data_IF_379405883721
#
_entry.id   IF_379405883721
#
_cell.length_a   1.000
_cell.length_b   1.000
_cell.length_c   1.000
_cell.angle_alpha   90.00
_cell.angle_beta   90.00
_cell.angle_gamma   90.00
#
_symmetry.space_group_name_H-M   'P 1'
#
loop_
_entity.id
_entity.type
_entity.pdbx_description
1 polymer ?
#
# COMPACT_ATOMS: atom_id res chain seq x y z
N UNK A 1 -15.34 -0.42 14.13
CA UNK A 1 -14.41 -0.47 13.08
C UNK A 1 -13.26 -0.27 14.04
N UNK A 2 -12.52 -1.33 13.29
CA UNK A 2 -10.95 -1.46 13.79
C UNK A 2 -10.15 0.00 13.89
N UNK A 3 -9.06 0.37 14.74
CA UNK A 3 -8.54 1.33 14.71
C UNK A 3 -7.63 1.44 12.99
N UNK A 4 -7.44 2.57 12.03
CA UNK A 4 -6.87 2.54 11.08
C UNK A 4 -5.42 1.84 11.28
N UNK A 5 -4.61 1.01 10.70
CA UNK A 5 -3.10 0.86 10.38
C UNK A 5 -2.33 1.02 8.94
N UNK A 6 -1.01 0.92 9.13
CA UNK A 6 -0.38 1.55 8.16
C UNK A 6 -0.81 0.59 7.20
N UNK A 7 -1.45 -0.88 7.37
CA UNK A 7 -1.61 -1.29 5.80
C UNK A 7 -3.01 -0.29 5.26
N UNK A 8 -3.99 -0.09 6.13
CA UNK A 8 -5.33 1.03 5.77
C UNK A 8 -5.16 2.26 5.50
N UNK A 9 -3.84 2.89 5.81
CA UNK A 9 -3.30 4.16 5.21
C UNK A 9 -2.67 3.81 3.69
N UNK A 10 -1.70 3.10 3.55
CA UNK A 10 -0.99 2.19 2.26
C UNK A 10 -2.27 2.01 1.25
N UNK A 11 -3.31 1.06 2.02
CA UNK A 11 -4.46 0.93 0.64
C UNK A 11 -4.69 1.81 -0.02
N UNK A 12 -5.22 2.83 0.79
CA UNK A 12 -5.60 3.78 0.13
C UNK A 12 -5.19 4.04 -1.06
N UNK A 13 -3.76 4.37 -0.28
CA UNK A 13 -3.40 5.67 -1.30
C UNK A 13 -2.68 4.85 -2.91
N UNK A 14 -2.41 3.36 -2.23
CA UNK A 14 -2.19 2.41 -3.60
C UNK A 14 -2.75 1.91 -4.49
N UNK A 15 -4.67 2.22 -4.40
CA UNK A 15 -5.60 1.68 -4.78
C UNK A 15 -5.70 3.48 -5.81
N UNK A 16 -5.06 4.17 -5.74
CA UNK A 16 -5.36 5.40 -6.22
C UNK A 16 -4.91 4.89 -8.02
N UNK A 17 -5.58 5.27 -9.17
CA UNK A 17 -4.49 5.95 -10.50
C UNK A 17 -3.43 6.70 -10.25
N UNK A 18 -3.35 7.76 -9.21
CA UNK A 18 -2.00 7.89 -9.09
C UNK A 18 -1.29 7.34 -8.83
N UNK A 19 -1.00 6.19 -8.43
CA UNK A 19 0.07 4.46 -8.03
C UNK A 19 0.06 4.29 -9.21
N UNK A 20 0.64 4.53 -10.32
CA UNK A 20 0.42 4.00 -11.91
C UNK A 20 1.87 3.23 -11.73
N UNK A 21 1.92 2.43 -12.32
CA UNK A 21 3.32 1.16 -12.94
C UNK A 21 3.50 0.04 -11.85
N UNK A 22 2.64 -0.08 -11.32
CA UNK A 22 1.74 -1.30 -10.50
C UNK A 22 1.68 -2.42 -11.39
N UNK A 23 2.46 -4.02 -10.90
CA UNK A 23 1.96 -4.96 -11.32
C UNK A 23 2.45 -6.27 -10.51
N UNK A 24 0.92 -7.12 -10.72
CA UNK A 24 1.03 -8.70 -9.97
C UNK A 24 1.30 -9.36 -10.74
N UNK A 25 2.82 -10.26 -10.58
CA UNK A 25 2.93 -11.54 -11.35
C UNK A 25 2.49 -12.68 -10.98
N UNK A 26 2.03 -13.65 -12.09
CA UNK A 26 1.31 -14.68 -11.67
C UNK A 26 1.89 -15.90 -10.22
N UNK A 27 3.50 -15.53 -10.60
CA UNK A 27 3.85 -16.45 -8.96
C UNK A 27 3.93 -15.78 -8.40
N UNK A 28 3.63 -14.27 -7.94
CA UNK A 28 3.43 -14.16 -6.67
C UNK A 28 1.80 -14.11 -6.39
N UNK A 29 1.06 -14.08 -7.40
CA UNK A 29 -0.29 -13.96 -6.97
C UNK A 29 -0.61 -14.65 -5.86
N UNK A 30 -0.45 -15.52 -5.42
CA UNK A 30 -1.17 -17.11 -4.78
C UNK A 30 -0.40 -15.63 -3.54
N UNK A 31 0.81 -15.66 -3.25
CA UNK A 31 1.16 -15.23 -2.02
C UNK A 31 0.73 -13.75 -1.79
N UNK A 32 0.61 -13.04 -2.16
CA UNK A 32 -0.39 -11.63 -2.48
C UNK A 32 -1.81 -12.14 -2.16
N UNK A 33 -2.71 -12.80 -2.35
CA UNK A 33 -3.88 -13.61 -2.26
C UNK A 33 -4.10 -14.03 -0.81
N UNK A 34 -2.93 -14.49 -0.37
CA UNK A 34 -3.24 -15.34 1.14
C UNK A 34 -3.25 -14.18 1.88
N UNK A 35 -2.01 -12.95 1.68
CA UNK A 35 -1.68 -12.10 2.24
C UNK A 35 -2.81 -10.78 3.03
N UNK A 36 -3.68 -10.61 1.47
CA UNK A 36 -4.36 -10.02 1.49
C UNK A 36 -5.68 -10.75 1.97
N UNK A 37 -5.91 -11.97 2.22
CA UNK A 37 -7.24 -12.24 3.16
C UNK A 37 -6.50 -12.45 4.78
N UNK A 38 -5.65 -12.56 5.01
CA UNK A 38 -4.82 -12.53 6.46
C UNK A 38 -5.31 -11.34 6.80
N UNK A 39 -5.16 -10.65 5.98
CA UNK A 39 -4.90 -8.67 6.68
C UNK A 39 -6.71 -8.39 6.17
N UNK A 40 -7.33 -8.89 5.77
CA UNK A 40 -8.60 -8.36 5.41
C UNK A 40 -9.42 -7.25 6.13
N UNK A 41 -9.11 -7.47 7.59
CA UNK A 41 -9.86 -6.71 8.09
C UNK A 41 -9.31 -5.01 8.61
N UNK A 42 -8.26 -4.93 8.01
CA UNK A 42 -7.43 -4.15 7.80
C UNK A 42 -7.52 -2.72 6.55
N UNK A 43 -8.18 -3.45 5.31
CA UNK A 43 -7.72 -2.55 4.12
C UNK A 43 -10.04 -2.11 4.04
N UNK A 44 -9.64 -1.06 3.30
CA UNK A 44 -10.80 -0.29 2.92
C UNK A 44 -11.62 -0.88 1.94
N UNK A 45 -11.07 -1.44 1.24
CA UNK A 45 -12.12 -2.25 0.26
C UNK A 45 -12.28 -3.81 0.43
N UNK A 46 -13.22 -4.64 0.88
CA UNK A 46 -13.30 -5.59 0.86
C UNK A 46 -13.16 -6.30 -0.72
N UNK A 47 -12.76 -7.82 -0.84
CA UNK A 47 -12.19 -8.24 -1.77
C UNK A 47 -13.76 -8.91 -2.59
N UNK A 48 -14.62 -8.71 -1.73
CA UNK A 48 -16.31 -9.49 -2.66
C UNK A 48 -16.51 -7.87 -3.32
N UNK A 49 -16.64 -6.80 -2.63
CA UNK A 49 -16.85 -5.31 -3.23
C UNK A 49 -15.85 -4.54 -4.13
N UNK A 50 -14.62 -5.00 -4.31
CA UNK A 50 -13.60 -4.27 -5.32
C UNK A 50 -14.40 -4.37 -7.07
N UNK A 51 -14.59 -3.81 -7.87
CA UNK A 51 -14.55 -3.66 -9.23
C UNK A 51 -13.46 -4.51 -9.91
N UNK A 52 -12.26 -4.14 -9.81
CA UNK A 52 -11.41 -4.76 -11.11
C UNK A 52 -10.30 -5.73 -9.56
N UNK A 53 -10.58 -6.86 -9.00
CA UNK A 53 -9.98 -8.00 -7.86
C UNK A 53 -8.48 -7.99 -8.23
N UNK A 54 -8.59 -7.87 -9.42
CA UNK A 54 -6.28 -8.15 -9.93
C UNK A 54 -6.15 -6.59 -9.72
N UNK A 55 -6.49 -5.64 -10.16
CA UNK A 55 -5.84 -4.76 -9.95
C UNK A 55 -5.84 -3.79 -8.29
N UNK A 56 -6.67 -4.65 -7.61
CA UNK A 56 -6.88 -4.46 -6.26
C UNK A 56 -5.79 -5.13 -5.87
N UNK A 57 -5.43 -6.31 -6.04
CA UNK A 57 -4.53 -7.36 -5.64
C UNK A 57 -2.97 -6.57 -6.15
N UNK A 58 -2.93 -5.53 -7.07
CA UNK A 58 -1.85 -4.95 -7.22
C UNK A 58 -1.38 -4.04 -6.42
N UNK A 59 -2.51 -3.42 -5.73
CA UNK A 59 -2.51 -2.20 -4.71
C UNK A 59 -2.34 -2.53 -3.75
N UNK A 60 -2.88 -4.14 -3.30
CA UNK A 60 -2.29 -5.01 -2.00
C UNK A 60 -0.97 -5.46 -2.13
N UNK A 61 -0.24 -5.87 -3.31
CA UNK A 61 1.03 -5.96 -3.20
C UNK A 61 2.07 -4.68 -3.30
N UNK A 62 1.62 -3.73 -3.53
CA UNK A 62 2.65 -2.30 -3.62
C UNK A 62 2.25 -2.10 -1.85
N UNK A 63 1.28 -1.63 -1.35
CA UNK A 63 0.81 -1.02 0.50
C UNK A 63 1.88 -2.60 0.96
N UNK A 64 1.58 -3.50 0.61
CA UNK A 64 2.53 -4.86 1.73
C UNK A 64 4.57 -3.96 1.28
N UNK A 65 4.62 -4.11 -0.01
CA UNK A 65 6.32 -3.43 -0.24
C UNK A 65 6.37 -2.61 0.64
N UNK A 66 5.54 -1.35 0.83
CA UNK A 66 5.57 -0.05 1.59
C UNK A 66 5.39 -0.71 3.01
N UNK A 67 4.86 -1.32 3.83
CA UNK A 67 4.92 -1.25 5.17
C UNK A 67 6.71 -2.59 5.50
N UNK A 68 6.64 -3.64 4.51
CA UNK A 68 8.33 -4.02 4.56
C UNK A 68 9.27 -2.85 4.55
N UNK A 69 9.00 -2.06 3.61
CA UNK A 69 10.60 -0.89 3.67
C UNK A 69 10.40 0.24 4.81
N UNK A 70 8.93 0.51 5.06
CA UNK A 70 8.93 1.57 6.38
C UNK A 70 9.29 0.76 7.36
N UNK A 71 9.35 -0.78 7.78
CA UNK A 71 9.89 -1.58 8.82
C UNK A 71 11.09 -1.93 8.80
N UNK A 72 12.13 -1.19 7.73
CA UNK A 72 13.53 -1.42 7.62
C UNK A 72 14.28 -2.16 6.89
N UNK A 73 12.97 -3.20 5.99
CA UNK A 73 13.45 -4.55 5.11
C UNK A 73 15.02 -3.73 3.95
N UNK A 74 15.56 -4.50 3.86
CA UNK A 74 16.48 -3.79 2.63
C UNK A 74 16.12 -3.78 1.52
N UNK A 75 16.79 -3.16 0.23
CA UNK A 75 16.24 -2.89 -0.86
C UNK A 75 16.80 -4.19 -2.03
N UNK A 76 17.68 -5.02 -1.89
CA UNK A 76 17.63 -6.05 -2.33
C UNK A 76 16.50 -7.22 -1.84
N UNK A 77 16.32 -7.41 -0.20
CA UNK A 77 15.34 -8.30 -0.31
C UNK A 77 13.75 -8.10 -0.64
N UNK A 78 13.34 -6.38 -0.86
CA UNK A 78 12.10 -6.40 -1.67
C UNK A 78 12.23 -6.30 -3.04
N UNK A 79 13.59 -5.90 -3.61
CA UNK A 79 13.65 -6.30 -5.25
C UNK A 79 13.29 -7.64 -5.37
N UNK A 80 14.33 -8.45 -4.90
CA UNK A 80 14.39 -9.84 -5.23
C UNK A 80 13.00 -10.64 -4.74
N UNK A 81 12.61 -10.08 -3.25
CA UNK A 81 11.59 -10.83 -2.78
C UNK A 81 9.95 -10.82 -3.84
N UNK A 82 9.84 -9.33 -4.43
CA UNK A 82 8.66 -8.81 -5.18
C UNK A 82 8.68 -8.35 -6.77
N UNK A 83 10.65 -9.25 -7.34
CA UNK A 83 10.49 -8.87 -8.21
C UNK A 83 10.66 -7.51 -8.96
N UNK A 84 10.87 -6.29 -8.57
CA UNK A 84 10.84 -5.13 -8.34
C UNK A 84 12.43 -4.60 -8.50
N UNK A 85 12.21 -3.60 -9.91
CA UNK A 85 13.14 -3.06 -10.09
C UNK A 85 13.80 -1.87 -8.75
N UNK A 86 14.71 -1.93 -8.65
CA UNK A 86 15.39 -1.09 -7.88
C UNK A 86 14.81 0.85 -7.62
N UNK A 87 14.88 0.88 -9.42
CA UNK A 87 13.89 2.74 -9.29
C UNK A 87 12.33 2.23 -8.99
N UNK A 88 12.14 0.76 -9.31
CA UNK A 88 10.52 1.11 -9.32
C UNK A 88 10.25 1.18 -7.39
N UNK A 89 10.96 0.24 -6.68
CA UNK A 89 11.31 0.47 -5.61
C UNK A 89 10.83 2.21 -5.26
N UNK A 90 11.81 3.15 -5.54
CA UNK A 90 12.30 4.39 -4.95
C UNK A 90 11.18 4.94 -5.76
N UNK A 91 10.41 5.18 -6.86
CA UNK A 91 9.00 5.78 -7.51
C UNK A 91 8.17 5.45 -6.61
N UNK A 92 8.08 4.38 -6.46
CA UNK A 92 6.97 3.74 -5.32
C UNK A 92 6.89 4.61 -4.00
N UNK A 93 8.07 4.51 -3.44
CA UNK A 93 8.08 5.22 -1.77
C UNK A 93 7.62 6.92 -2.17
N UNK A 94 8.71 7.13 -2.99
CA UNK A 94 8.41 8.84 -3.16
C UNK A 94 7.28 9.45 -3.77
N UNK A 95 6.28 8.55 -4.46
CA UNK A 95 4.51 8.45 -4.81
C UNK A 95 3.65 8.29 -3.61
N UNK A 96 3.88 7.13 -3.02
CA UNK A 96 3.27 6.88 -1.21
C UNK A 96 3.18 8.07 -0.50
N UNK A 97 4.41 8.97 -0.14
CA UNK A 97 4.36 9.93 0.90
C UNK A 97 4.14 11.12 -0.05
N UNK A 98 3.80 11.45 -1.47
CA UNK A 98 3.45 12.30 -1.88
C UNK A 98 1.93 12.12 -2.01
N UNK A 99 1.38 11.05 -2.28
CA UNK A 99 -0.38 10.72 -2.20
C UNK A 99 -0.58 10.29 -0.44
N UNK A 100 0.15 9.72 0.40
CA UNK A 100 -0.25 10.61 2.14
C UNK A 100 -0.58 12.00 1.67
N UNK A 101 0.77 12.82 2.05
CA UNK A 101 0.71 14.16 2.02
C UNK A 101 -0.60 14.67 1.44
N UNK A 102 -0.97 14.12 0.52
CA UNK A 102 -2.44 14.68 0.23
C UNK A 102 -3.60 13.79 0.47
N UNK A 103 -3.74 13.02 1.24
CA UNK A 103 -4.96 12.31 2.03
C UNK A 103 -4.62 13.03 3.26
N UNK A 104 -3.40 13.88 3.49
CA UNK A 104 -3.63 14.11 5.52
C UNK A 104 -4.18 15.38 4.62
N UNK A 105 -4.00 16.34 4.08
CA UNK A 105 -4.60 17.21 3.89
C UNK A 105 -5.52 16.79 3.72
N UNK A 106 -6.54 16.07 3.17
CA UNK A 106 -7.99 15.87 2.55
C UNK A 106 -8.98 16.00 4.28
N UNK A 107 -7.96 14.87 4.97
CA UNK A 107 -8.16 14.48 5.96
C UNK A 107 -8.98 15.68 7.09
N UNK A 108 -7.92 16.59 7.09
CA UNK A 108 -7.75 18.19 7.40
C UNK A 108 -8.71 19.20 7.40
N UNK A 109 -9.15 18.90 6.19
CA UNK A 109 -10.09 19.75 5.30
C UNK A 109 -11.51 19.12 5.54
N UNK A 110 -11.54 17.89 6.09
CA UNK A 110 -12.71 17.25 6.17
C UNK A 110 -12.82 17.01 7.80
N UNK A 111 -12.03 17.11 8.84
CA UNK A 111 -11.97 17.23 9.96
C UNK A 111 -12.22 15.91 11.12
N UNK A 112 -11.31 14.87 10.15
CA UNK A 112 -11.28 13.41 10.21
C UNK A 112 -9.51 13.26 10.79
N UNK A 113 -9.87 12.43 12.01
CA UNK A 113 -8.66 12.24 12.33
C UNK A 113 -7.94 11.48 11.73
N UNK A 114 -6.94 10.91 11.02
CA UNK A 114 -6.59 9.43 10.61
C UNK A 114 -4.70 9.93 10.87
N UNK A 115 -4.66 9.11 12.36
CA UNK A 115 -2.86 9.43 12.57
C UNK A 115 -2.46 8.38 12.16
N UNK A 116 -2.68 7.26 11.90
CA UNK A 116 -2.02 6.56 10.40
C UNK A 116 -1.55 6.80 9.48
N UNK A 117 -1.44 7.97 8.66
CA UNK A 117 -0.55 8.73 7.80
C UNK A 117 0.08 8.88 8.16
N UNK A 118 0.40 10.09 9.38
CA UNK A 118 1.58 10.40 9.66
C UNK A 118 2.40 9.35 10.30
N UNK A 119 1.81 8.37 11.07
CA UNK A 119 2.69 7.17 11.23
C UNK A 119 3.51 6.47 10.18
N UNK A 120 2.87 6.70 9.13
CA UNK A 120 3.76 5.61 8.02
C UNK A 120 4.96 6.56 7.58
N UNK A 121 4.51 8.02 7.10
CA UNK A 121 5.20 9.11 6.48
C UNK A 121 6.77 8.96 7.30
N UNK A 122 6.98 9.21 8.93
CA UNK A 122 7.73 9.11 9.81
C UNK A 122 8.60 8.15 9.32
N UNK A 123 8.17 6.94 8.31
CA UNK A 123 9.41 5.96 8.41
C UNK A 123 9.12 5.61 6.67
N UNK A 124 8.97 6.12 5.67
CA UNK A 124 9.17 6.04 4.08
C UNK A 124 10.32 7.12 4.35
#
# INVERSE_FOLDING_TARGET
MAEPTTLTALEIVCDTPDMHDTYLGNEERAAIYEYARKHADEFTTAMIETEDFEAWLEAVKTARVLVEWSEGESIETLVERYRLGPGDLDSRVERADWLLGAADALAAVLGIEFSAISRVRERL
#
